data_IF_237688396466
#
_entry.id   IF_237688396466
#
_cell.length_a   1.000
_cell.length_b   1.000
_cell.length_c   1.000
_cell.angle_alpha   90.00
_cell.angle_beta   90.00
_cell.angle_gamma   90.00
#
_symmetry.space_group_name_H-M   'P 1'
#
loop_
_entity.id
_entity.type
_entity.pdbx_description
1 polymer ?
#
# COMPACT_ATOMS: atom_id res chain seq x y z
N UNK A 1 -17.21 -2.10 25.34
CA UNK A 1 -15.70 -1.05 25.17
C UNK A 1 -14.83 -2.09 24.03
N UNK A 2 -14.23 -1.18 23.52
CA UNK A 2 -13.15 -1.83 22.20
C UNK A 2 -11.56 -2.58 23.01
N UNK A 3 -11.35 -3.12 22.47
CA UNK A 3 -9.75 -3.36 23.18
C UNK A 3 -8.20 -2.44 22.35
N UNK A 4 -7.71 -2.06 22.98
CA UNK A 4 -6.51 -1.36 22.32
C UNK A 4 -5.72 -2.55 21.49
N UNK A 5 -4.98 -1.54 20.71
CA UNK A 5 -3.96 -2.50 19.94
C UNK A 5 -2.66 -2.48 21.08
N UNK A 6 -1.98 -3.61 21.07
CA UNK A 6 -0.96 -4.29 21.71
C UNK A 6 0.09 -3.18 20.78
N UNK A 7 1.50 -2.91 21.59
CA UNK A 7 2.35 -2.88 21.01
C UNK A 7 3.14 -3.90 20.24
N UNK A 8 4.04 -4.33 19.32
CA UNK A 8 4.44 -4.57 18.98
C UNK A 8 6.06 -4.42 19.03
N UNK A 9 7.07 -5.42 19.32
CA UNK A 9 8.07 -5.22 19.20
C UNK A 9 9.41 -5.04 17.46
N UNK A 10 8.40 -6.28 17.48
CA UNK A 10 8.74 -6.67 15.36
C UNK A 10 7.76 -6.40 14.26
N UNK A 11 8.15 -6.45 13.05
CA UNK A 11 6.85 -6.19 12.04
C UNK A 11 6.47 -7.58 12.18
N UNK A 12 7.28 -8.49 12.21
CA UNK A 12 6.70 -10.09 12.42
C UNK A 12 5.68 -9.88 13.44
N UNK A 13 5.53 -9.79 14.51
CA UNK A 13 4.52 -10.18 15.36
C UNK A 13 3.97 -9.01 15.30
N UNK A 14 3.49 -8.15 14.22
CA UNK A 14 2.53 -6.99 14.20
C UNK A 14 1.72 -7.82 13.05
N UNK A 15 2.58 -8.86 11.71
CA UNK A 15 2.04 -9.43 10.71
C UNK A 15 1.53 -10.47 11.33
N UNK A 16 1.77 -11.10 12.15
CA UNK A 16 1.15 -12.49 12.71
C UNK A 16 -0.27 -12.02 13.66
N UNK A 17 -0.02 -11.06 14.39
CA UNK A 17 -1.51 -10.47 15.00
C UNK A 17 -2.33 -9.78 14.28
N UNK A 18 -1.94 -9.20 12.66
CA UNK A 18 -2.73 -8.69 11.81
C UNK A 18 -3.92 -9.66 11.21
N UNK A 19 -2.57 -11.30 10.79
CA UNK A 19 -2.97 -12.70 10.03
C UNK A 19 -3.72 -13.09 10.66
N UNK A 20 -4.32 -12.82 12.03
CA UNK A 20 -4.86 -13.92 13.11
C UNK A 20 -6.20 -13.69 13.88
N UNK A 21 -6.09 -11.94 14.29
CA UNK A 21 -6.78 -11.14 15.00
C UNK A 21 -8.06 -10.85 14.28
N UNK A 22 -9.09 -10.74 14.87
CA UNK A 22 -10.82 -10.28 14.25
C UNK A 22 -10.63 -8.93 15.09
N UNK A 23 -9.69 -8.25 13.79
CA UNK A 23 -9.64 -6.42 14.13
C UNK A 23 -11.01 -5.36 14.26
N UNK A 24 -12.51 -6.29 14.20
CA UNK A 24 -13.15 -5.86 14.36
C UNK A 24 -13.68 -5.28 15.34
N UNK A 25 -12.85 -6.29 16.82
CA UNK A 25 -13.01 -5.71 18.66
C UNK A 25 -12.19 -4.86 18.70
N UNK A 26 -10.92 -4.07 17.93
CA UNK A 26 -9.70 -3.03 18.20
C UNK A 26 -10.35 -1.65 18.00
N UNK A 27 -9.90 -0.81 19.03
CA UNK A 27 -10.40 0.34 18.50
C UNK A 27 -9.46 0.96 17.42
N UNK A 28 -9.68 1.12 16.37
CA UNK A 28 -8.88 1.74 15.15
C UNK A 28 -8.57 2.81 15.17
N UNK A 29 -9.36 3.49 15.78
CA UNK A 29 -9.29 5.55 15.98
C UNK A 29 -8.32 5.87 16.10
N UNK A 30 -7.20 5.39 16.19
CA UNK A 30 -5.61 5.78 16.13
C UNK A 30 -5.12 5.42 14.96
N UNK A 31 -6.03 4.71 13.93
CA UNK A 31 -5.36 4.29 12.64
C UNK A 31 -5.25 5.54 11.95
N UNK A 32 -4.23 6.02 11.25
CA UNK A 32 -4.30 7.11 10.05
C UNK A 32 -4.63 6.02 8.51
N UNK A 33 -5.97 6.83 8.44
CA UNK A 33 -6.40 6.02 6.91
C UNK A 33 -5.34 6.50 6.00
N UNK A 34 -4.40 6.00 5.16
CA UNK A 34 -3.22 6.40 4.46
C UNK A 34 -4.09 6.03 3.04
N UNK A 35 -4.70 7.10 2.37
CA UNK A 35 -5.55 6.20 1.06
C UNK A 35 -4.52 6.37 0.03
N UNK A 36 -3.82 4.72 -0.39
CA UNK A 36 -3.31 4.95 -1.59
C UNK A 36 -4.06 4.93 -3.10
N UNK A 37 -3.40 6.25 -3.56
CA UNK A 37 -4.08 6.26 -4.65
C UNK A 37 -3.20 5.14 -6.22
N UNK A 38 -3.53 4.41 -6.15
CA UNK A 38 -3.19 3.60 -7.44
C UNK A 38 -3.32 4.05 -8.88
N UNK A 39 -2.21 5.04 -8.64
CA UNK A 39 -1.97 5.43 -10.64
C UNK A 39 -1.74 4.29 -11.48
N UNK A 40 -2.29 4.10 -12.30
CA UNK A 40 -2.09 3.21 -13.10
C UNK A 40 -0.87 3.94 -13.98
N UNK A 41 0.46 3.44 -13.67
CA UNK A 41 1.63 4.21 -14.14
C UNK A 41 1.57 3.77 -15.97
N UNK A 42 0.68 5.00 -16.39
CA UNK A 42 0.96 4.95 -17.99
C UNK A 42 2.50 4.98 -18.82
N UNK A 43 3.25 4.29 -18.83
CA UNK A 43 4.38 4.23 -19.25
C UNK A 43 4.02 4.62 -20.85
N UNK A 44 4.01 5.38 -21.79
CA UNK A 44 3.97 5.78 -23.30
C UNK A 44 5.54 5.75 -23.62
N UNK A 45 5.89 5.27 -23.83
CA UNK A 45 7.29 5.53 -24.56
C UNK A 45 7.05 6.06 -26.24
N UNK A 46 6.91 7.54 -26.27
CA UNK A 46 7.16 7.43 -27.65
C UNK A 46 8.36 7.52 -28.38
N UNK A 47 8.67 6.43 -29.17
CA UNK A 47 9.94 6.27 -30.25
C UNK A 47 9.30 7.04 -31.57
N UNK A 48 10.74 8.04 -31.06
CA UNK A 48 10.07 8.63 -32.77
C UNK A 48 11.42 8.35 -33.62
N UNK A 49 11.53 7.20 -34.41
CA UNK A 49 12.33 6.95 -35.14
C UNK A 49 12.26 7.62 -36.24
N UNK A 50 13.22 9.04 -36.56
CA UNK A 50 13.23 9.76 -37.88
C UNK A 50 13.94 8.47 -38.70
N UNK A 51 13.57 8.08 -39.53
CA UNK A 51 13.90 7.18 -41.13
C UNK A 51 14.20 8.57 -41.96
N UNK A 52 15.48 8.97 -41.70
CA UNK A 52 15.91 10.17 -43.18
C UNK A 52 16.54 9.03 -44.06
N UNK A 53 15.75 8.69 -44.73
CA UNK A 53 16.03 8.12 -46.83
C UNK A 53 15.55 8.97 -47.48
N UNK A 54 16.42 9.11 -48.36
CA UNK A 54 16.17 9.98 -49.59
C UNK A 54 15.77 11.40 -49.69
N UNK A 55 16.51 12.50 -50.72
CA UNK A 55 17.12 12.10 -52.02
C UNK A 55 18.29 13.17 -51.98
#
# INVERSE_FOLDING_TARGET
MKKKIPTFKSDREADEFVAKADLAKYDLSGAQLVRFDLKLKDKSITAVSRNSRAQ
#
